data_IF_962736324899
#
_entry.id   IF_962736324899
#
_cell.length_a   1.000
_cell.length_b   1.000
_cell.length_c   1.000
_cell.angle_alpha   90.00
_cell.angle_beta   90.00
_cell.angle_gamma   90.00
#
_symmetry.space_group_name_H-M   'P 1'
#
loop_
_entity.id
_entity.type
_entity.pdbx_description
1 polymer ?
#
# COMPACT_ATOMS: atom_id res chain seq x y z
N UNK A 1 -11.65 -3.28 2.18
CA UNK A 1 -10.16 -2.92 2.97
C UNK A 1 -9.06 -3.18 1.94
N UNK A 2 -8.38 -1.77 2.00
CA UNK A 2 -7.68 -1.57 1.08
C UNK A 2 -6.38 -2.65 0.26
N UNK A 3 -6.27 -2.50 -1.12
CA UNK A 3 -5.43 -3.61 -1.50
C UNK A 3 -4.10 -3.20 -2.41
N UNK A 4 -3.20 -3.52 -2.28
CA UNK A 4 -1.54 -3.00 -2.80
C UNK A 4 -1.26 -3.63 -3.99
N UNK A 5 -1.14 -3.22 -4.88
CA UNK A 5 -0.50 -4.45 -6.18
C UNK A 5 1.14 -4.20 -5.75
N UNK A 6 1.84 -5.27 -5.98
CA UNK A 6 3.26 -5.62 -6.42
C UNK A 6 3.83 -5.86 -7.41
N UNK A 7 4.12 -4.97 -8.20
CA UNK A 7 4.39 -4.77 -9.22
C UNK A 7 5.60 -4.78 -9.71
N UNK A 8 6.45 -5.12 -10.93
CA UNK A 8 7.38 -5.05 -11.49
C UNK A 8 7.62 -5.76 -12.08
N UNK A 9 9.14 -5.86 -13.42
CA UNK A 9 9.48 -6.77 -14.76
C UNK A 9 9.54 -8.15 -13.48
N UNK A 10 9.94 -8.99 -14.42
CA UNK A 10 10.10 -10.96 -14.43
C UNK A 10 12.41 -10.49 -13.40
N UNK A 11 12.66 -10.93 -12.47
CA UNK A 11 13.07 -11.56 -11.81
C UNK A 11 13.84 -10.71 -10.86
N UNK A 12 12.85 -9.16 -11.23
CA UNK A 12 13.50 -8.10 -10.06
C UNK A 12 13.34 -8.21 -8.45
N UNK A 13 13.31 -9.32 -8.38
CA UNK A 13 13.04 -10.04 -6.79
C UNK A 13 11.15 -9.90 -6.21
N UNK A 14 10.35 -9.81 -7.08
CA UNK A 14 8.93 -9.32 -6.91
C UNK A 14 8.19 -10.92 -6.15
N UNK A 15 8.68 -11.68 -6.50
CA UNK A 15 7.88 -12.83 -6.09
C UNK A 15 8.92 -13.10 -4.35
N UNK A 16 9.71 -12.40 -4.12
CA UNK A 16 10.35 -12.67 -2.93
C UNK A 16 9.99 -11.93 -1.58
N UNK A 17 9.97 -10.44 -2.32
CA UNK A 17 9.26 -9.31 -1.82
C UNK A 17 7.91 -9.94 -1.17
N UNK A 18 7.16 -10.72 -2.18
CA UNK A 18 5.78 -11.12 -1.83
C UNK A 18 5.79 -11.72 -0.27
N UNK A 19 6.67 -12.68 -1.05
CA UNK A 19 6.78 -13.88 0.10
C UNK A 19 6.91 -13.54 1.30
N UNK A 20 8.20 -12.58 1.38
CA UNK A 20 8.75 -11.78 2.79
C UNK A 20 7.59 -10.91 3.26
N UNK A 21 6.85 -10.20 2.72
CA UNK A 21 5.89 -9.49 3.48
C UNK A 21 4.67 -10.06 3.92
N UNK A 22 4.40 -11.62 3.35
CA UNK A 22 3.29 -12.00 4.05
C UNK A 22 3.66 -13.14 4.35
N UNK A 23 4.79 -13.42 4.78
CA UNK A 23 5.11 -14.27 5.42
C UNK A 23 4.52 -14.67 7.14
N UNK A 24 4.14 -13.57 7.40
CA UNK A 24 4.31 -13.81 9.10
C UNK A 24 2.68 -14.46 9.76
N UNK A 25 2.75 -15.20 10.23
CA UNK A 25 1.69 -16.24 10.26
C UNK A 25 1.71 -16.10 11.88
N UNK A 26 0.79 -14.80 12.16
CA UNK A 26 0.41 -14.69 13.55
C UNK A 26 -1.21 -15.26 13.37
N UNK A 27 -1.55 -15.84 14.53
CA UNK A 27 -3.52 -16.04 14.76
C UNK A 27 -3.87 -14.98 15.07
N UNK A 28 -4.54 -14.38 13.97
CA UNK A 28 -5.64 -13.41 14.45
C UNK A 28 -6.98 -13.91 14.58
N UNK A 29 -7.88 -13.82 15.81
CA UNK A 29 -8.53 -14.59 15.56
C UNK A 29 -10.14 -14.27 15.28
N UNK A 30 -10.64 -13.27 15.36
CA UNK A 30 -11.60 -13.17 14.02
C UNK A 30 -11.53 -11.74 12.83
N UNK A 31 -10.58 -12.44 12.28
CA UNK A 31 -10.80 -11.80 10.70
C UNK A 31 -11.89 -12.57 9.62
N UNK A 32 -12.62 -11.29 9.42
CA UNK A 32 -13.57 -11.69 8.53
C UNK A 32 -13.00 -12.21 7.17
N UNK A 33 -12.34 -12.41 6.15
CA UNK A 33 -11.88 -12.72 4.94
C UNK A 33 -10.87 -14.20 5.15
N UNK A 34 -11.08 -15.01 5.23
CA UNK A 34 -10.71 -16.64 5.22
C UNK A 34 -10.39 -16.85 3.21
N UNK A 35 -11.38 -16.43 2.90
CA UNK A 35 -10.90 -16.99 1.01
C UNK A 35 -10.50 -16.02 0.42
N UNK A 36 -8.95 -16.03 0.45
CA UNK A 36 -7.53 -15.79 -0.43
C UNK A 36 -7.61 -15.80 -1.85
N UNK A 37 -7.75 -15.25 -2.75
CA UNK A 37 -7.61 -15.00 -4.23
C UNK A 37 -6.11 -15.82 -4.23
N UNK A 38 -5.44 -17.12 -4.84
CA UNK A 38 -4.16 -17.28 -4.56
C UNK A 38 -3.15 -16.30 -5.17
N UNK A 39 -3.35 -15.11 -5.52
CA UNK A 39 -2.30 -13.97 -5.42
C UNK A 39 -2.31 -12.97 -4.68
N UNK A 40 -3.22 -13.03 -3.84
CA UNK A 40 -3.54 -12.37 -2.71
C UNK A 40 -2.97 -12.92 -1.29
N UNK A 41 -1.75 -11.92 -0.48
CA UNK A 41 -1.58 -12.69 0.91
C UNK A 41 -1.93 -11.17 1.83
N UNK A 42 -1.55 -11.83 3.22
CA UNK A 42 -2.10 -10.79 3.87
C UNK A 42 -0.70 -10.06 4.59
N UNK A 43 -0.22 -8.91 4.69
CA UNK A 43 1.21 -8.16 5.10
C UNK A 43 0.55 -7.77 6.45
N UNK A 44 1.17 -6.84 7.24
CA UNK A 44 0.75 -6.08 8.67
C UNK A 44 1.36 -4.51 8.22
N UNK A 45 0.49 -3.73 8.54
CA UNK A 45 0.94 -2.31 8.40
C UNK A 45 1.09 -2.37 10.46
N UNK A 46 2.74 -1.71 10.37
CA UNK A 46 3.19 -1.62 11.74
C UNK A 46 3.23 -0.14 12.48
N UNK A 47 2.86 -0.22 13.62
CA UNK A 47 2.66 1.13 13.93
C UNK A 47 2.50 1.30 15.62
N UNK A 48 3.05 2.08 16.41
CA UNK A 48 2.99 2.25 17.82
C UNK A 48 1.82 1.95 18.35
N UNK A 49 1.85 0.86 18.94
CA UNK A 49 0.13 0.78 20.11
C UNK A 49 0.27 1.77 21.27
N UNK A 50 -1.17 2.47 21.15
CA UNK A 50 -1.71 3.02 22.23
C UNK A 50 -1.42 2.70 23.98
N UNK A 51 -1.70 1.57 23.62
CA UNK A 51 -1.51 0.67 24.70
C UNK A 51 -0.08 0.72 26.13
N UNK A 52 0.95 1.51 25.67
CA UNK A 52 1.93 1.59 26.45
C UNK A 52 1.93 2.98 26.86
N UNK A 53 1.11 3.93 26.12
CA UNK A 53 1.14 5.52 26.28
C UNK A 53 -0.04 5.56 27.51
N UNK A 54 -0.72 4.75 27.43
CA UNK A 54 -2.45 4.68 28.00
C UNK A 54 -2.31 3.12 29.33
N UNK A 55 -1.06 3.11 29.42
CA UNK A 55 -0.66 2.07 30.73
C UNK A 55 -1.67 0.99 30.64
N UNK A 56 -2.16 0.38 29.69
CA UNK A 56 -3.04 -0.93 29.86
C UNK A 56 -2.56 -2.25 29.09
N UNK A 57 -2.91 -3.42 29.71
CA UNK A 57 -2.50 -4.19 29.20
C UNK A 57 -3.84 -4.58 27.70
N UNK A 58 -3.38 -4.70 26.35
CA UNK A 58 -4.54 -4.40 25.51
C UNK A 58 -4.49 -6.08 25.10
N UNK A 59 -6.05 -6.65 24.30
CA UNK A 59 -6.40 -7.61 23.73
C UNK A 59 -7.03 -7.86 22.55
N UNK A 60 -6.31 -7.33 21.57
CA UNK A 60 -6.52 -7.50 19.95
C UNK A 60 -6.89 -8.46 19.62
N UNK A 61 -7.78 -7.91 18.75
CA UNK A 61 -8.89 -9.33 18.26
C UNK A 61 -9.14 -9.29 16.83
N UNK A 62 -8.65 -8.13 16.42
CA UNK A 62 -8.22 -7.95 14.56
C UNK A 62 -7.04 -7.71 14.08
N UNK A 63 -6.03 -7.65 14.98
CA UNK A 63 -4.40 -7.29 14.79
C UNK A 63 -3.52 -8.25 15.71
N UNK A 64 -2.29 -7.99 15.81
CA UNK A 64 -1.58 -8.06 16.84
C UNK A 64 -0.58 -6.88 17.75
N UNK A 65 -0.75 -6.92 18.81
CA UNK A 65 0.01 -6.41 19.54
C UNK A 65 1.65 -7.16 20.19
N UNK A 66 2.47 -6.99 19.96
CA UNK A 66 3.39 -7.50 20.34
C UNK A 66 4.61 -6.52 20.78
N UNK A 67 4.81 -6.48 22.41
CA UNK A 67 5.99 -5.46 23.06
C UNK A 67 4.89 -3.56 22.62
N UNK A 68 3.85 -3.48 22.61
CA UNK A 68 3.47 -2.31 22.12
C UNK A 68 3.55 -1.42 21.12
N UNK A 69 3.99 -2.58 20.14
CA UNK A 69 4.10 -2.42 18.67
C UNK A 69 2.58 -3.13 18.14
N UNK A 70 1.63 -2.41 17.27
CA UNK A 70 0.70 -2.58 16.56
C UNK A 70 0.45 -2.98 15.65
N UNK A 71 0.32 -4.64 15.08
CA UNK A 71 0.43 -5.02 13.38
C UNK A 71 -0.64 -5.58 12.49
N UNK A 72 -0.87 -4.24 12.36
CA UNK A 72 -2.43 -4.43 11.42
C UNK A 72 -2.50 -4.85 10.55
N UNK A 73 -3.65 -5.80 10.01
CA UNK A 73 -3.25 -6.79 8.77
C UNK A 73 -3.79 -5.60 7.14
N UNK A 74 -3.15 -5.86 6.49
CA UNK A 74 -3.24 -5.30 5.21
C UNK A 74 -3.20 -6.05 4.03
N UNK A 75 -4.00 -6.07 2.89
CA UNK A 75 -3.52 -6.74 1.60
C UNK A 75 -2.83 -6.02 0.67
N UNK A 76 -2.27 -7.40 0.83
CA UNK A 76 -0.74 -7.13 -0.97
C UNK A 76 -1.53 -7.92 -2.01
N UNK A 77 -1.25 -7.62 -3.32
CA UNK A 77 -1.25 -8.45 -4.56
C UNK A 77 -0.10 -9.14 -4.99
N UNK A 78 0.69 -10.05 -5.56
CA UNK A 78 1.25 -10.03 -6.45
C UNK A 78 0.89 -10.42 -7.61
N UNK A 79 1.25 -8.95 -8.49
CA UNK A 79 0.63 -9.08 -9.98
C UNK A 79 2.08 -9.48 -10.61
N UNK A 80 1.04 -10.18 -12.16
CA UNK A 80 2.13 -10.80 -12.87
C UNK A 80 2.96 -9.71 -12.87
N UNK A 81 4.68 -10.40 -13.71
CA UNK A 81 5.57 -9.79 -13.60
C UNK A 81 5.23 -9.19 -15.37
N UNK A 82 5.31 -7.75 -15.49
CA UNK A 82 5.44 -7.34 -16.87
C UNK A 82 6.34 -7.49 -17.85
N UNK A 83 6.27 -8.07 -19.19
CA UNK A 83 6.72 -7.08 -20.21
C UNK A 83 6.25 -6.25 -21.07
N UNK A 84 7.25 -5.93 -22.27
CA UNK A 84 7.04 -4.96 -23.11
C UNK A 84 6.26 -5.35 -23.68
N UNK A 85 5.07 -4.51 -24.16
CA UNK A 85 4.09 -4.45 -24.81
C UNK A 85 2.28 -4.86 -23.86
N UNK A 86 2.53 -5.05 -23.06
CA UNK A 86 1.97 -5.69 -22.10
C UNK A 86 0.37 -4.67 -22.22
N UNK A 87 0.60 -3.64 -22.46
CA UNK A 87 -0.61 -2.71 -22.48
C UNK A 87 -1.30 -3.13 -23.95
N UNK A 88 -0.83 -3.74 -25.03
CA UNK A 88 -1.49 -4.09 -26.40
C UNK A 88 -1.53 -5.60 -26.42
N UNK A 89 -1.80 -6.55 -25.10
CA UNK A 89 -2.55 -7.54 -24.77
C UNK A 89 -1.35 -8.87 -25.24
N UNK A 90 -0.05 -8.63 -25.18
CA UNK A 90 1.55 -9.05 -25.34
C UNK A 90 1.49 -9.97 -23.56
N UNK A 91 1.16 -11.24 -24.06
CA UNK A 91 1.79 -12.09 -23.12
C UNK A 91 0.78 -12.39 -21.70
N UNK A 92 0.77 -12.17 -20.19
CA UNK A 92 -0.42 -12.05 -19.41
C UNK A 92 -0.89 -10.36 -19.67
N UNK A 93 -1.10 -9.71 -20.34
CA UNK A 93 -0.87 -8.41 -20.10
C UNK A 93 -2.21 -8.45 -19.99
N UNK A 94 -3.22 -8.75 -20.10
CA UNK A 94 -4.38 -8.62 -19.66
C UNK A 94 -4.80 -8.85 -18.68
N UNK A 95 -4.59 -9.79 -18.10
CA UNK A 95 -4.42 -10.37 -16.41
C UNK A 95 -3.93 -9.52 -15.58
N UNK A 96 -2.56 -8.97 -16.26
CA UNK A 96 -1.86 -7.95 -15.42
C UNK A 96 -2.75 -6.82 -15.03
N UNK A 97 -3.73 -6.19 -16.41
CA UNK A 97 -4.50 -5.13 -16.22
C UNK A 97 -5.64 -5.22 -15.48
N UNK A 98 -5.89 -6.56 -15.16
CA UNK A 98 -7.37 -6.96 -13.97
C UNK A 98 -7.01 -6.67 -12.59
N UNK A 99 -5.58 -7.26 -12.70
CA UNK A 99 -5.32 -7.50 -11.07
C UNK A 99 -5.03 -5.96 -10.90
N UNK A 100 -4.35 -4.94 -11.37
CA UNK A 100 -4.33 -3.55 -11.50
C UNK A 100 -5.69 -2.72 -11.07
N UNK A 101 -7.02 -3.12 -11.27
CA UNK A 101 -7.72 -2.96 -11.16
C UNK A 101 -8.68 -2.80 -9.75
N UNK A 102 -8.16 -3.44 -9.35
CA UNK A 102 -8.35 -3.81 -7.46
C UNK A 102 -7.40 -3.29 -6.69
N UNK A 103 -5.99 -2.72 -7.50
CA UNK A 103 -5.43 -2.58 -6.20
C UNK A 103 -5.71 -0.79 -6.52
N UNK A 104 -5.73 0.09 -4.78
CA UNK A 104 -5.57 1.37 -4.48
C UNK A 104 -4.23 1.81 -4.39
N UNK A 105 -2.92 1.51 -4.41
CA UNK A 105 -1.72 1.97 -4.12
C UNK A 105 -0.63 0.71 -4.93
N UNK A 106 0.38 0.91 -5.33
CA UNK A 106 1.58 0.36 -6.06
C UNK A 106 2.75 0.40 -4.89
N UNK A 107 3.05 -0.78 -4.98
CA UNK A 107 4.80 -1.19 -4.62
C UNK A 107 5.43 -1.58 -5.81
N UNK A 108 6.06 -0.52 -6.92
CA UNK A 108 7.25 -1.35 -7.51
C UNK A 108 8.39 -1.58 -6.90
N UNK A 109 8.73 -2.81 -7.60
CA UNK A 109 9.73 -3.41 -6.87
C UNK A 109 10.69 -3.42 -8.14
N UNK A 110 11.87 -2.78 -8.01
CA UNK A 110 12.68 -2.58 -9.05
C UNK A 110 14.44 -3.13 -8.73
N UNK A 111 14.81 -3.79 -9.63
CA UNK A 111 16.29 -4.52 -9.28
C UNK A 111 17.14 -3.08 -8.88
N UNK A 112 17.66 -2.40 -8.11
CA UNK A 112 18.78 -1.61 -7.96
C UNK A 112 19.90 -1.81 -8.13
N UNK A 113 20.16 -3.01 -8.27
CA UNK A 113 21.68 -3.60 -8.70
C UNK A 113 21.98 -3.42 -10.03
N UNK A 114 21.37 -3.47 -11.61
CA UNK A 114 21.19 -3.54 -12.49
C UNK A 114 21.55 -4.62 -13.04
N UNK A 115 21.00 -5.65 -12.39
CA UNK A 115 21.77 -7.23 -12.25
C UNK A 115 20.73 -7.72 -13.75
N UNK A 116 19.53 -7.51 -13.80
CA UNK A 116 18.87 -7.77 -14.85
C UNK A 116 18.57 -7.00 -16.05
N UNK A 117 18.56 -7.36 -17.18
CA UNK A 117 18.13 -6.52 -18.74
C UNK A 117 16.51 -6.47 -18.49
N UNK A 118 16.06 -5.50 -19.56
CA UNK A 118 14.80 -4.76 -19.73
C UNK A 118 13.67 -6.46 -19.58
N UNK A 119 14.08 -7.40 -20.41
CA UNK A 119 13.33 -9.00 -20.43
C UNK A 119 13.41 -9.43 -19.03
N UNK A 120 14.17 -9.00 -17.80
CA UNK A 120 14.49 -9.50 -16.90
C UNK A 120 15.15 -10.76 -16.91
N UNK A 121 16.64 -11.29 -17.64
CA UNK A 121 17.73 -11.89 -17.66
C UNK A 121 18.69 -11.59 -17.24
N UNK A 122 19.43 -12.18 -16.45
CA UNK A 122 20.21 -12.01 -15.27
C UNK A 122 21.64 -11.09 -16.38
N UNK A 123 22.07 -10.26 -15.88
CA UNK A 123 23.41 -9.72 -16.68
C UNK A 123 24.24 -9.24 -15.32
N UNK A 124 25.13 -8.87 -16.21
CA UNK A 124 26.71 -7.96 -14.84
C UNK A 124 25.71 -7.34 -14.10
N UNK A 125 26.01 -6.96 -12.85
CA UNK A 125 25.61 -5.93 -11.94
C UNK A 125 25.97 -4.52 -12.54
N UNK A 126 25.36 -3.34 -12.70
CA UNK A 126 25.59 -2.44 -12.99
C UNK A 126 25.56 -2.41 -14.66
N UNK A 127 25.18 -3.16 -15.18
CA UNK A 127 24.81 -2.97 -16.76
C UNK A 127 23.28 -2.29 -17.55
N UNK A 128 22.67 -1.91 -16.68
CA UNK A 128 20.91 -1.86 -17.20
C UNK A 128 21.03 -0.97 -15.68
N UNK A 129 20.17 0.39 -16.53
CA UNK A 129 19.58 1.58 -15.65
C UNK A 129 18.29 1.04 -14.76
N UNK A 130 18.39 1.32 -13.70
CA UNK A 130 16.84 0.31 -13.22
C UNK A 130 15.95 1.86 -13.33
N UNK A 131 16.26 2.92 -13.82
CA UNK A 131 15.24 3.95 -13.86
C UNK A 131 13.92 3.67 -15.37
N UNK A 132 14.83 2.72 -16.04
CA UNK A 132 14.61 2.83 -17.52
C UNK A 132 13.24 1.17 -17.16
N UNK A 133 13.62 0.97 -15.91
CA UNK A 133 12.48 -0.27 -15.53
C UNK A 133 11.26 0.42 -14.93
N UNK A 134 11.53 1.42 -14.53
CA UNK A 134 10.47 2.39 -13.81
C UNK A 134 9.81 3.17 -14.50
N UNK A 135 10.37 3.88 -15.82
CA UNK A 135 9.73 4.21 -17.03
C UNK A 135 8.77 3.62 -17.51
N UNK A 136 9.49 2.08 -18.23
CA UNK A 136 8.88 1.30 -18.68
C UNK A 136 7.22 1.02 -17.85
N UNK A 137 7.48 0.84 -16.66
CA UNK A 137 5.92 0.69 -16.09
C UNK A 137 5.18 1.35 -15.86
N UNK A 138 5.70 2.64 -15.65
CA UNK A 138 4.93 4.09 -16.04
C UNK A 138 4.08 4.56 -17.36
N UNK A 139 5.05 4.11 -17.94
CA UNK A 139 4.36 3.93 -19.73
C UNK A 139 3.51 2.73 -19.97
N UNK A 140 3.59 1.63 -19.80
CA UNK A 140 2.79 0.57 -19.51
C UNK A 140 1.12 1.13 -19.18
N UNK A 141 1.02 1.55 -18.11
CA UNK A 141 -0.06 1.66 -17.63
C UNK A 141 -0.59 3.16 -17.91
N UNK A 142 0.16 3.88 -19.14
CA UNK A 142 -0.49 5.75 -19.29
C UNK A 142 -0.62 5.00 -20.23
N UNK A 143 -0.27 3.94 -21.33
CA UNK A 143 -0.77 3.80 -22.38
C UNK A 143 -2.01 2.76 -22.64
N UNK A 144 -2.39 1.89 -21.14
CA UNK A 144 -3.43 1.26 -21.17
C UNK A 144 -4.41 2.42 -20.66
N UNK A 145 -4.57 2.96 -20.08
CA UNK A 145 -5.34 4.25 -19.80
C UNK A 145 -5.39 4.92 -20.70
N UNK A 146 -4.70 5.15 -21.42
CA UNK A 146 -5.10 5.93 -22.79
C UNK A 146 -5.89 5.07 -23.55
N UNK A 147 -5.31 3.73 -24.17
CA UNK A 147 -6.26 3.27 -25.28
C UNK A 147 -7.81 2.73 -24.52
N UNK A 148 -8.27 2.73 -22.96
CA UNK A 148 -9.45 2.97 -22.90
C UNK A 148 -10.20 4.12 -23.08
N UNK A 149 -9.62 5.34 -23.05
CA UNK A 149 -10.26 6.30 -23.34
C UNK A 149 -10.18 6.61 -25.15
N UNK A 150 -9.23 6.01 -25.66
CA UNK A 150 -8.94 6.57 -27.17
C UNK A 150 -10.16 5.16 -27.91
N UNK A 151 -10.65 4.37 -27.69
CA UNK A 151 -11.42 3.36 -27.66
C UNK A 151 -13.05 4.27 -28.11
N UNK A 152 -13.52 4.73 -26.90
CA UNK A 152 -14.66 5.77 -27.11
C UNK A 152 -14.61 7.31 -27.27
N UNK A 153 -13.56 8.06 -27.59
CA UNK A 153 -13.24 8.82 -27.60
C UNK A 153 -14.07 10.19 -28.37
N UNK A 154 -14.56 9.48 -29.27
CA UNK A 154 -15.53 10.57 -30.04
C UNK A 154 -16.84 10.50 -29.85
N UNK A 155 -17.07 9.23 -28.89
CA UNK A 155 -18.59 9.36 -28.30
C UNK A 155 -18.21 10.18 -27.47
N UNK A 156 -17.34 10.62 -26.76
CA UNK A 156 -17.64 11.04 -25.28
C UNK A 156 -17.33 12.70 -25.23
N UNK A 157 -16.25 13.04 -26.01
CA UNK A 157 -15.84 14.32 -27.29
C UNK A 157 -17.23 14.87 -27.56
N UNK A 158 -17.88 14.72 -28.18
CA UNK A 158 -19.47 14.96 -28.23
C UNK A 158 -20.39 14.97 -27.51
N UNK A 159 -20.24 13.70 -26.67
CA UNK A 159 -21.30 14.17 -25.41
C UNK A 159 -20.58 15.24 -24.61
N UNK A 160 -19.54 16.18 -24.53
CA UNK A 160 -19.56 17.06 -24.14
C UNK A 160 -19.76 18.40 -24.72
N UNK A 161 -20.42 18.21 -25.98
CA UNK A 161 -20.73 19.65 -26.56
C UNK A 161 -21.65 20.45 -26.06
N UNK A 162 -22.39 19.78 -25.31
CA UNK A 162 -23.39 20.88 -24.67
C UNK A 162 -23.33 21.49 -23.21
N UNK A 163 -22.43 20.42 -22.73
CA UNK A 163 -22.09 20.42 -21.25
C UNK A 163 -20.79 20.02 -20.70
N UNK A 164 -19.53 20.07 -20.66
CA UNK A 164 -18.17 19.83 -20.32
C UNK A 164 -18.13 18.80 -18.89
N UNK A 165 -19.25 18.85 -17.97
CA UNK A 165 -19.64 17.96 -17.14
C UNK A 165 -19.96 16.86 -17.66
N UNK A 166 -21.10 16.77 -18.32
CA UNK A 166 -21.35 14.88 -19.30
C UNK A 166 -19.85 14.51 -19.86
N UNK A 167 -19.01 14.97 -20.54
CA UNK A 167 -17.99 14.41 -21.06
C UNK A 167 -16.90 14.03 -19.57
N UNK A 168 -16.70 14.72 -18.59
CA UNK A 168 -16.35 14.24 -17.26
C UNK A 168 -17.10 13.40 -16.50
N UNK A 169 -17.99 13.07 -16.49
CA UNK A 169 -18.97 11.96 -16.31
C UNK A 169 -18.93 10.94 -17.17
N UNK A 170 -18.52 10.66 -18.04
CA UNK A 170 -18.02 9.75 -19.19
C UNK A 170 -16.90 9.04 -19.36
N UNK A 171 -15.93 10.13 -18.62
CA UNK A 171 -14.73 9.39 -18.54
C UNK A 171 -14.80 9.12 -17.46
N UNK A 172 -15.22 9.24 -16.42
CA UNK A 172 -15.12 8.51 -15.17
C UNK A 172 -16.59 7.17 -14.94
N UNK A 173 -17.26 7.28 -15.81
CA UNK A 173 -18.11 5.66 -16.16
C UNK A 173 -17.17 5.18 -16.93
N UNK A 174 -16.31 5.13 -17.98
CA UNK A 174 -14.86 4.46 -18.34
C UNK A 174 -13.70 3.91 -17.55
N UNK A 175 -13.63 4.55 -16.83
CA UNK A 175 -12.40 4.38 -15.68
C UNK A 175 -12.48 4.17 -14.48
N UNK A 176 -14.35 3.90 -13.86
CA UNK A 176 -14.47 3.56 -12.69
C UNK A 176 -14.26 2.72 -12.10
N UNK A 177 -14.32 1.52 -13.21
CA UNK A 177 -13.60 -0.05 -12.93
C UNK A 177 -12.65 -0.17 -12.93
N UNK A 178 -11.80 1.38 -12.50
CA UNK A 178 -10.11 1.17 -11.79
C UNK A 178 -10.32 1.62 -10.87
N UNK A 179 -10.98 1.77 -10.07
CA UNK A 179 -11.47 2.73 -8.65
C UNK A 179 -11.03 4.19 -9.13
N UNK A 180 -11.15 4.71 -9.95
CA UNK A 180 -10.76 5.92 -10.58
C UNK A 180 -11.68 7.22 -9.81
N UNK A 181 -11.87 7.62 -9.18
CA UNK A 181 -13.51 8.55 -8.59
C UNK A 181 -13.17 9.88 -9.95
N UNK A 182 -14.32 10.49 -9.86
CA UNK A 182 -14.60 11.26 -10.88
C UNK A 182 -13.93 12.78 -9.98
N UNK A 183 -13.40 12.90 -8.65
CA UNK A 183 -12.91 13.98 -8.31
C UNK A 183 -11.24 13.87 -8.79
N UNK A 184 -10.64 12.70 -8.87
CA UNK A 184 -9.43 12.75 -9.73
C UNK A 184 -9.26 12.76 -10.89
N UNK A 185 -10.60 12.33 -11.33
CA UNK A 185 -10.38 13.26 -13.22
C UNK A 185 -10.66 15.03 -13.03
N UNK A 186 -11.15 15.25 -11.83
CA UNK A 186 -11.33 16.69 -12.08
C UNK A 186 -10.09 17.42 -11.77
N UNK A 187 -9.02 16.86 -10.72
CA UNK A 187 -7.67 17.18 -10.20
C UNK A 187 -6.96 16.96 -11.43
N UNK A 188 -7.04 15.74 -12.07
CA UNK A 188 -6.12 15.78 -13.18
C UNK A 188 -6.33 16.87 -14.74
N UNK A 189 -7.62 16.78 -14.82
CA UNK A 189 -7.63 18.02 -15.33
C UNK A 189 -7.48 19.09 -15.53
N UNK A 190 -7.42 20.10 -14.16
CA UNK A 190 -7.07 21.06 -13.68
C UNK A 190 -5.73 21.22 -14.29
N UNK A 191 -4.78 20.29 -13.47
CA UNK A 191 -2.95 20.12 -13.47
C UNK A 191 -2.87 20.41 -14.49
N UNK A 192 -3.59 19.66 -15.79
CA UNK A 192 -2.93 19.70 -17.19
C UNK A 192 -3.22 20.96 -17.70
N UNK A 193 -4.14 21.75 -17.70
CA UNK A 193 -4.70 23.03 -17.85
C UNK A 193 -5.71 23.07 -18.64
N UNK A 194 -6.34 21.54 -18.97
CA UNK A 194 -7.49 21.37 -19.89
C UNK A 194 -8.74 21.92 -19.44
N UNK A 195 -9.12 22.56 -18.25
CA UNK A 195 -10.63 22.79 -17.92
C UNK A 195 -11.38 23.79 -18.82
N UNK A 196 -10.61 24.50 -19.27
CA UNK A 196 -11.35 25.43 -19.89
C UNK A 196 -11.08 25.29 -21.47
N UNK A 197 -10.71 24.06 -21.87
CA UNK A 197 -10.90 23.47 -23.29
C UNK A 197 -12.10 22.70 -23.87
N UNK A 198 -12.60 22.68 -25.07
CA UNK A 198 -13.48 21.73 -25.66
C UNK A 198 -13.05 20.56 -25.79
N UNK A 199 -13.45 19.34 -25.27
CA UNK A 199 -13.48 18.10 -25.06
C UNK A 199 -12.99 17.40 -26.70
N UNK A 200 -13.71 18.24 -27.35
CA UNK A 200 -13.70 18.26 -29.10
C UNK A 200 -12.33 18.80 -29.61
N UNK A 201 -11.50 19.46 -29.06
CA UNK A 201 -10.45 19.91 -28.96
C UNK A 201 -8.82 19.09 -29.08
N UNK A 202 -8.97 18.53 -27.72
CA UNK A 202 -7.92 17.39 -26.83
C UNK A 202 -7.14 16.63 -28.21
N UNK A 203 -6.07 16.70 -28.11
CA UNK A 203 -4.94 16.05 -28.84
C UNK A 203 -4.93 14.64 -28.35
N UNK A 204 -4.58 13.68 -28.87
CA UNK A 204 -3.92 12.53 -28.17
C UNK A 204 -3.07 12.71 -27.32
N UNK A 205 -1.84 13.75 -27.71
CA UNK A 205 -1.08 13.89 -26.49
C UNK A 205 -1.78 15.05 -25.24
N UNK A 206 -2.57 15.84 -25.40
CA UNK A 206 -3.33 16.44 -24.08
C UNK A 206 -4.41 15.01 -23.27
N UNK A 207 -4.49 14.08 -24.17
CA UNK A 207 -5.32 12.61 -23.43
C UNK A 207 -3.75 11.63 -22.50
N UNK A 208 -2.53 11.90 -23.55
CA UNK A 208 -1.82 10.86 -22.61
C UNK A 208 -1.17 12.13 -21.49
N UNK A 209 -1.06 13.16 -21.84
CA UNK A 209 -1.24 14.05 -20.20
C UNK A 209 -1.79 13.87 -19.19
N UNK A 210 -3.09 14.19 -19.63
CA UNK A 210 -3.85 13.91 -18.87
C UNK A 210 -3.78 12.01 -18.30
N UNK A 211 -4.48 11.11 -19.07
CA UNK A 211 -3.22 9.62 -17.94
C UNK A 211 -2.58 9.20 -17.12
N UNK A 212 -1.45 10.21 -17.38
CA UNK A 212 -0.53 10.53 -16.23
C UNK A 212 -0.76 10.78 -15.09
N UNK A 213 -1.54 12.12 -15.01
CA UNK A 213 -1.46 12.63 -13.72
C UNK A 213 -3.02 11.95 -13.50
N UNK A 214 -4.15 11.80 -14.10
CA UNK A 214 -4.93 10.35 -13.24
C UNK A 214 -4.44 9.13 -12.76
N UNK A 215 -3.76 8.66 -13.13
CA UNK A 215 -2.78 7.78 -12.64
C UNK A 215 -1.73 7.47 -11.42
N UNK A 216 -0.77 8.54 -11.62
CA UNK A 216 -0.35 9.47 -10.64
C UNK A 216 -1.26 9.69 -8.84
N UNK A 217 -2.48 9.99 -9.24
CA UNK A 217 -3.52 10.41 -8.03
C UNK A 217 -4.10 9.15 -7.77
N UNK A 218 -4.62 8.50 -9.19
CA UNK A 218 -5.57 6.78 -8.40
C UNK A 218 -5.01 5.76 -8.35
N UNK A 219 -3.58 5.84 -8.63
CA UNK A 219 -2.80 4.58 -8.38
C UNK A 219 -1.61 4.89 -8.14
N UNK A 220 -1.21 5.66 -6.73
CA UNK A 220 0.19 6.36 -6.42
C UNK A 220 0.76 4.96 -5.84
N UNK A 221 2.37 5.58 -6.17
CA UNK A 221 3.33 4.02 -6.49
C UNK A 221 4.76 4.68 -5.52
N UNK A 222 4.77 3.76 -5.07
CA UNK A 222 5.96 3.36 -4.22
C UNK A 222 6.90 2.82 -4.51
N UNK A 223 8.06 2.77 -4.86
CA UNK A 223 9.49 2.36 -5.62
C UNK A 223 10.34 1.42 -4.36
N UNK A 224 10.20 0.08 -4.46
CA UNK A 224 11.38 -0.54 -3.80
C UNK A 224 12.27 -0.66 -4.78
N UNK A 225 13.18 0.03 -3.98
CA UNK A 225 15.25 -0.25 -4.89
C UNK A 225 15.70 -1.83 -4.33
N UNK A 226 14.92 -2.37 -4.38
CA UNK A 226 15.64 -4.26 -4.43
C UNK A 226 16.76 -4.74 -4.36
N UNK A 227 17.38 -5.39 -3.64
CA UNK A 227 18.65 -5.90 -4.18
C UNK A 227 20.11 -4.92 -3.60
N UNK A 228 19.58 -4.27 -2.68
CA UNK A 228 20.58 -3.00 -2.11
C UNK A 228 21.62 -3.53 -1.29
N UNK A 229 21.78 -4.43 -0.89
CA UNK A 229 22.68 -5.05 -0.80
C UNK A 229 23.63 -5.57 -1.52
N UNK A 230 23.53 -5.45 -2.72
CA UNK A 230 24.51 -5.44 -3.73
C UNK A 230 25.32 -4.44 -4.58
N UNK A 231 26.47 -4.16 -4.97
CA UNK A 231 27.08 -3.35 -5.54
C UNK A 231 26.59 -3.37 -7.04
N UNK A 232 26.25 -2.32 -7.82
CA UNK A 232 26.26 -0.92 -6.94
C UNK A 232 24.72 -0.07 -6.89
N UNK A 233 24.09 -1.27 -6.25
CA UNK A 233 22.98 -0.45 -6.22
C UNK A 233 22.49 0.78 -4.80
N UNK A 234 23.46 0.91 -4.35
CA UNK A 234 23.53 1.95 -3.41
C UNK A 234 23.56 3.54 -4.31
N UNK A 235 24.03 3.66 -5.52
CA UNK A 235 24.50 4.39 -6.62
C UNK A 235 23.43 4.67 -7.42
N UNK A 236 22.56 3.60 -7.56
CA UNK A 236 21.33 3.58 -8.65
C UNK A 236 20.33 3.84 -7.76
N UNK A 237 20.40 3.59 -5.97
CA UNK A 237 19.14 4.27 -5.61
C UNK A 237 18.73 5.93 -5.11
N UNK A 238 20.36 6.42 -4.97
CA UNK A 238 20.45 7.88 -4.87
C UNK A 238 19.80 8.29 -6.45
N UNK A 239 19.90 7.96 -7.60
CA UNK A 239 19.65 8.35 -8.62
C UNK A 239 18.19 8.51 -9.11
N UNK A 240 17.51 7.11 -7.96
CA UNK A 240 16.41 6.83 -7.92
C UNK A 240 15.66 8.16 -7.39
N UNK A 241 15.93 8.31 -6.26
CA UNK A 241 15.66 8.98 -4.96
C UNK A 241 15.73 10.54 -5.56
N UNK A 242 16.88 10.87 -6.53
CA UNK A 242 17.12 12.69 -7.24
C UNK A 242 16.08 12.68 -7.93
N UNK A 243 14.79 12.03 -8.73
CA UNK A 243 13.80 12.15 -9.80
C UNK A 243 12.70 12.40 -8.81
N UNK A 244 12.55 12.76 -7.21
CA UNK A 244 11.68 13.39 -6.75
C UNK A 244 10.52 11.90 -6.50
N UNK A 245 10.86 10.30 -6.95
CA UNK A 245 9.82 9.59 -6.70
C UNK A 245 9.84 9.07 -5.06
N UNK A 246 9.27 8.44 -4.41
CA UNK A 246 8.70 8.10 -3.34
C UNK A 246 9.46 6.50 -3.64
N UNK A 247 10.51 6.39 -3.21
CA UNK A 247 11.21 4.98 -2.82
C UNK A 247 12.28 4.76 -1.55
N UNK A 248 12.01 3.64 -1.65
CA UNK A 248 13.01 2.96 0.01
C UNK A 248 13.95 2.02 -0.61
N UNK A 249 14.99 2.02 0.38
CA UNK A 249 15.86 0.91 -0.19
C UNK A 249 15.28 -0.26 0.46
N UNK A 250 15.51 -1.40 -0.30
CA UNK A 250 15.02 -2.69 0.11
C UNK A 250 16.05 -3.62 -0.39
N UNK A 251 15.83 -4.98 0.57
CA UNK A 251 16.54 -6.45 0.13
C UNK A 251 15.89 -7.10 0.97
N UNK A 252 14.56 -7.67 -0.43
CA UNK A 252 13.71 -8.62 0.16
C UNK A 252 14.06 -10.27 0.21
N UNK A 253 15.57 -10.32 -0.11
CA UNK A 253 15.61 -11.79 0.46
C UNK A 253 16.14 -11.83 1.71
N UNK A 254 16.74 -10.53 2.36
CA UNK A 254 17.53 -10.36 3.32
C UNK A 254 16.20 -10.51 4.36
N UNK A 255 15.39 -9.91 4.13
CA UNK A 255 14.11 -10.00 4.93
C UNK A 255 13.19 -11.15 5.00
N UNK A 256 13.80 -11.91 3.98
CA UNK A 256 13.04 -13.45 4.07
C UNK A 256 13.67 -14.31 4.83
N UNK A 257 15.41 -14.36 4.31
CA UNK A 257 15.67 -15.11 5.64
C UNK A 257 15.73 -14.79 7.29
N UNK A 258 15.18 -13.64 7.52
CA UNK A 258 15.25 -12.97 8.94
C UNK A 258 14.18 -13.42 9.17
N UNK A 259 12.92 -13.71 8.00
CA UNK A 259 11.72 -14.20 9.10
C UNK A 259 11.30 -15.31 8.55
N UNK A 260 12.07 -16.08 7.71
CA UNK A 260 11.86 -17.83 7.93
C UNK A 260 13.39 -18.48 9.15
N UNK A 261 14.60 -17.54 10.32
CA UNK A 261 14.99 -17.78 10.88
C UNK A 261 14.30 -18.02 12.23
N UNK A 262 13.44 -16.69 12.41
CA UNK A 262 12.86 -16.54 12.97
C UNK A 262 11.36 -17.05 12.68
N UNK A 263 10.62 -17.44 12.30
CA UNK A 263 9.89 -18.61 12.44
C UNK A 263 10.31 -20.01 12.82
N UNK A 264 11.74 -20.21 12.16
CA UNK A 264 12.19 -21.59 13.49
C UNK A 264 12.96 -21.49 14.71
N UNK A 265 12.57 -19.98 15.09
CA UNK A 265 12.93 -19.74 16.26
C UNK A 265 14.46 -19.81 16.67
N UNK A 266 15.23 -19.43 15.34
CA UNK A 266 16.57 -19.46 14.97
C UNK A 266 16.99 -17.92 16.13
N UNK A 267 16.09 -17.15 15.66
CA UNK A 267 16.37 -15.53 16.02
C UNK A 267 14.87 -15.28 16.67
N UNK A 268 15.37 -13.83 17.37
CA UNK A 268 14.08 -13.21 17.88
C UNK A 268 14.25 -11.81 16.75
N UNK A 269 13.17 -11.43 16.09
CA UNK A 269 13.43 -10.99 15.01
C UNK A 269 11.77 -10.37 14.75
N UNK A 270 11.34 -9.34 14.27
CA UNK A 270 10.02 -8.31 14.68
C UNK A 270 10.27 -7.65 13.09
N UNK A 271 9.42 -7.96 11.86
CA UNK A 271 9.86 -7.26 10.37
C UNK A 271 10.26 -5.84 10.89
N UNK A 272 10.83 -5.51 10.03
CA UNK A 272 11.37 -3.79 9.92
C UNK A 272 12.06 -3.42 10.87
N UNK A 273 12.56 -4.49 12.17
CA UNK A 273 13.55 -3.71 12.98
C UNK A 273 14.84 -3.81 13.08
N UNK A 274 15.40 -2.61 13.48
CA UNK A 274 17.34 -2.45 13.02
C UNK A 274 17.84 -3.92 13.25
N UNK A 275 17.65 -4.48 14.09
CA UNK A 275 18.08 -5.36 14.84
C UNK A 275 17.30 -7.08 15.23
N UNK A 276 18.21 -7.65 14.98
CA UNK A 276 17.58 -8.93 15.56
C UNK A 276 18.89 -9.92 16.38
N UNK A 277 18.29 -10.37 17.73
CA UNK A 277 19.09 -11.57 18.57
C UNK A 277 18.81 -12.98 17.92
N UNK A 278 20.01 -13.66 17.97
CA UNK A 278 20.57 -15.17 17.92
C UNK A 278 20.09 -15.61 19.19
N UNK A 279 19.31 -16.53 18.79
CA UNK A 279 18.38 -17.33 20.53
C UNK A 279 18.94 -18.68 20.63
N UNK A 280 19.27 -19.25 19.64
CA UNK A 280 19.83 -20.57 19.04
C UNK A 280 21.09 -21.22 18.80
N UNK A 281 21.45 -22.62 18.76
CA UNK A 281 22.88 -22.70 17.99
C UNK A 281 22.42 -22.52 16.57
N UNK A 282 23.41 -22.09 15.95
CA UNK A 282 23.78 -22.04 14.49
C UNK A 282 25.11 -22.90 14.07
N UNK A 283 24.62 -23.25 12.46
CA UNK A 283 25.68 -24.06 12.03
C UNK A 283 26.29 -22.75 11.33
N UNK A 284 27.86 -22.70 10.57
CA UNK A 284 28.95 -22.00 10.50
C UNK A 284 28.25 -21.34 9.01
N UNK A 285 27.06 -21.68 8.04
CA UNK A 285 26.56 -21.26 7.16
C UNK A 285 25.34 -20.29 7.50
N UNK A 286 24.78 -20.68 8.46
CA UNK A 286 23.38 -19.65 9.09
C UNK A 286 24.27 -18.54 9.53
N UNK A 287 25.17 -18.54 10.59
CA UNK A 287 25.86 -17.25 11.16
C UNK A 287 26.53 -16.33 10.14
N UNK A 288 27.42 -17.14 9.10
CA UNK A 288 27.85 -16.78 8.03
C UNK A 288 26.58 -15.50 7.43
N UNK A 289 25.39 -16.10 6.87
CA UNK A 289 24.84 -15.49 6.13
C UNK A 289 23.86 -14.54 7.08
N UNK A 290 24.05 -14.51 8.12
CA UNK A 290 22.85 -13.64 9.11
C UNK A 290 24.13 -12.08 9.72
N UNK A 291 25.35 -12.80 9.90
CA UNK A 291 26.47 -11.70 9.79
C UNK A 291 26.52 -10.83 8.08
N UNK A 292 26.21 -11.68 7.06
CA UNK A 292 26.53 -10.80 6.16
C UNK A 292 25.13 -9.82 5.68
N UNK A 293 23.86 -10.27 6.16
CA UNK A 293 22.74 -9.38 6.51
C UNK A 293 23.13 -7.90 7.37
N UNK A 294 23.81 -8.64 8.64
CA UNK A 294 23.75 -7.23 8.96
C UNK A 294 24.76 -5.94 8.81
N UNK A 295 25.66 -6.67 8.32
CA UNK A 295 26.82 -5.76 7.69
C UNK A 295 26.16 -5.42 6.64
N UNK A 296 25.69 -5.68 5.69
CA UNK A 296 25.43 -4.98 4.30
C UNK A 296 23.87 -4.62 4.24
N UNK A 297 23.54 -4.95 5.11
CA UNK A 297 21.64 -4.49 5.20
C UNK A 297 21.64 -3.71 6.37
N UNK A 298 21.41 -4.34 7.60
CA UNK A 298 21.13 -3.63 8.84
C UNK A 298 21.82 -2.46 9.25
N UNK A 299 23.09 -2.68 9.13
CA UNK A 299 24.03 -2.06 9.68
C UNK A 299 24.23 -0.30 8.98
N UNK A 300 23.64 -0.69 7.37
CA UNK A 300 24.01 0.50 6.37
C UNK A 300 22.52 1.40 6.33
N UNK A 301 21.44 0.35 6.46
CA UNK A 301 20.01 1.04 5.86
C UNK A 301 18.96 0.86 7.48
N UNK A 302 19.02 0.43 8.51
CA UNK A 302 18.84 0.58 9.52
C UNK A 302 17.79 -0.59 9.21
N UNK A 303 17.31 -0.82 8.12
CA UNK A 303 16.42 -2.43 8.25
C UNK A 303 16.69 -2.57 6.94
N UNK A 304 15.61 -4.22 6.71
CA UNK A 304 15.78 -4.53 5.19
C UNK A 304 14.88 -3.71 4.29
N UNK A 305 13.65 -2.68 4.77
CA UNK A 305 13.42 -2.22 4.10
C UNK A 305 11.95 -2.67 3.28
N UNK A 306 11.54 -3.80 3.53
CA UNK A 306 10.16 -4.33 2.98
C UNK A 306 8.95 -4.19 3.76
N UNK A 307 9.06 -3.75 5.50
CA UNK A 307 8.40 -3.17 6.39
C UNK A 307 7.98 -2.10 6.27
N UNK A 308 9.61 -1.39 5.91
CA UNK A 308 8.98 -0.06 5.41
C UNK A 308 8.45 1.02 4.38
N UNK A 309 8.23 -0.17 3.11
CA UNK A 309 7.78 -0.11 1.79
C UNK A 309 6.65 -0.25 2.38
N UNK A 310 6.07 -1.04 2.92
CA UNK A 310 4.49 -1.30 3.56
C UNK A 310 4.05 -0.39 4.46
N UNK A 311 4.76 -0.01 5.12
CA UNK A 311 4.49 1.52 6.04
C UNK A 311 4.10 2.33 5.04
N UNK A 312 5.27 3.02 4.44
CA UNK A 312 5.03 4.21 3.56
C UNK A 312 3.95 4.46 2.47
N UNK A 313 3.81 3.16 1.57
CA UNK A 313 2.58 2.70 1.20
C UNK A 313 1.47 3.36 2.02
N UNK A 314 1.19 2.51 2.98
CA UNK A 314 -0.36 2.64 3.45
C UNK A 314 -0.58 4.13 4.50
N UNK A 315 0.70 4.47 4.88
CA UNK A 315 0.77 5.66 5.90
C UNK A 315 1.08 7.38 4.80
N UNK A 316 1.95 6.72 4.15
CA UNK A 316 1.89 8.59 3.82
C UNK A 316 1.57 8.60 1.85
N UNK A 317 1.29 7.35 1.60
CA UNK A 317 1.09 7.61 -0.13
C UNK A 317 -0.83 7.64 0.11
N UNK A 318 -1.32 6.42 0.72
CA UNK A 318 -2.57 6.54 0.97
C UNK A 318 -3.07 7.14 2.32
N UNK A 319 -2.25 7.94 2.84
CA UNK A 319 -2.66 8.86 3.49
C UNK A 319 -3.61 8.15 5.00
N UNK A 320 -3.42 6.99 5.81
CA UNK A 320 -3.72 6.68 6.37
C UNK A 320 -3.68 6.50 8.13
N UNK A 321 -4.44 6.73 8.21
CA UNK A 321 -3.96 7.18 10.20
C UNK A 321 -4.65 5.60 10.75
N UNK A 322 -4.59 5.78 11.97
CA UNK A 322 -4.76 4.37 12.80
C UNK A 322 -5.71 5.02 13.92
N UNK A 323 -6.94 4.36 14.04
CA UNK A 323 -7.86 4.90 15.43
C UNK A 323 -8.41 3.58 16.02
N UNK A 324 -8.93 3.02 17.19
CA UNK A 324 -9.11 2.19 18.29
C UNK A 324 -10.55 2.39 18.34
N UNK A 325 -11.31 1.92 17.96
CA UNK A 325 -12.84 1.71 18.17
C UNK A 325 -13.12 0.88 19.79
N UNK A 326 -13.53 2.08 20.78
CA UNK A 326 -14.24 0.97 21.94
C UNK A 326 -15.71 1.03 22.50
N UNK A 327 -16.02 0.09 23.07
CA UNK A 327 -17.24 0.00 23.42
C UNK A 327 -17.32 1.22 24.73
N UNK A 328 -16.24 0.97 25.87
CA UNK A 328 -16.38 2.07 26.82
C UNK A 328 -14.82 2.73 27.10
N UNK A 329 -15.54 3.84 27.54
CA UNK A 329 -14.31 5.24 27.13
C UNK A 329 -13.28 4.46 28.65
N UNK A 330 -13.65 4.20 29.55
CA UNK A 330 -12.99 4.30 30.62
C UNK A 330 -12.49 3.00 30.69
N UNK A 331 -12.73 1.66 30.32
CA UNK A 331 -11.79 0.42 30.62
C UNK A 331 -11.37 0.21 29.28
N UNK A 332 -11.70 0.99 27.90
CA UNK A 332 -10.97 1.42 26.80
C UNK A 332 -11.64 -0.20 26.08
N UNK A 333 -12.33 -0.72 26.41
CA UNK A 333 -12.54 -2.32 26.14
C UNK A 333 -14.24 -2.43 25.27
N UNK A 334 -14.06 -3.95 24.99
CA UNK A 334 -15.89 -4.20 24.15
C UNK A 334 -16.30 -4.59 25.52
N UNK A 335 -17.39 -5.20 25.09
CA UNK A 335 -18.65 -5.54 25.80
C UNK A 335 -17.85 -7.05 26.59
N UNK A 336 -17.28 -7.77 25.94
CA UNK A 336 -16.41 -9.15 26.87
C UNK A 336 -15.72 -8.43 27.30
N UNK A 337 -14.68 -7.42 27.66
CA UNK A 337 -13.90 -7.02 28.29
C UNK A 337 -12.64 -6.86 27.76
N UNK A 338 -12.48 -7.22 26.37
CA UNK A 338 -11.25 -6.82 25.41
C UNK A 338 -10.70 -5.63 25.21
N UNK A 339 -9.53 -5.38 26.06
CA UNK A 339 -8.94 -3.99 25.94
C UNK A 339 -8.27 -3.86 24.69
N UNK A 340 -8.58 -2.85 24.07
CA UNK A 340 -8.31 -1.82 22.69
C UNK A 340 -8.50 -3.02 21.64
N UNK A 341 -9.68 -3.44 21.77
CA UNK A 341 -9.60 -4.71 20.94
C UNK A 341 -9.48 -4.93 19.51
N UNK A 342 -9.56 -3.46 19.05
CA UNK A 342 -9.97 -3.56 17.13
C UNK A 342 -8.77 -2.15 17.13
N UNK A 343 -7.78 -2.30 15.69
CA UNK A 343 -7.44 -0.80 15.09
C UNK A 343 -7.58 -0.91 14.10
N UNK A 344 -8.26 0.16 13.69
CA UNK A 344 -8.70 0.89 12.43
C UNK A 344 -7.90 1.61 11.17
N UNK A 345 -7.54 1.04 10.24
CA UNK A 345 -6.60 2.11 9.36
C UNK A 345 -7.97 2.90 8.47
N UNK A 346 -8.06 4.44 8.49
CA UNK A 346 -8.41 5.50 8.04
C UNK A 346 -8.03 5.99 7.12
N UNK A 347 -8.51 7.45 6.07
CA UNK A 347 -8.14 8.22 5.78
C UNK A 347 -8.10 9.35 6.57
N UNK A 348 -6.82 9.93 6.45
CA UNK A 348 -6.89 11.21 7.07
C UNK A 348 -7.48 12.41 6.71
N UNK A 349 -7.91 12.79 7.97
CA UNK A 349 -9.60 13.38 7.27
C UNK A 349 -10.77 12.87 7.60
N UNK A 350 -11.04 11.65 7.64
CA UNK A 350 -12.09 10.75 7.98
C UNK A 350 -12.62 11.37 9.54
N UNK A 351 -14.14 11.17 9.68
CA UNK A 351 -14.82 11.78 10.45
C UNK A 351 -15.07 10.69 11.79
N UNK A 352 -15.40 10.78 13.14
CA UNK A 352 -16.17 10.14 13.43
C UNK A 352 -17.40 9.43 13.10
N UNK A 353 -18.06 9.74 12.11
CA UNK A 353 -18.96 9.27 11.44
C UNK A 353 -18.60 8.20 10.53
N UNK A 354 -17.43 9.01 9.94
CA UNK A 354 -16.91 7.73 8.54
C UNK A 354 -16.50 6.27 9.27
N UNK A 355 -15.75 6.33 10.88
CA UNK A 355 -15.32 5.76 11.08
C UNK A 355 -16.61 4.71 11.93
N UNK A 356 -17.83 4.72 12.21
CA UNK A 356 -19.20 4.69 12.68
C UNK A 356 -19.82 3.58 11.24
N UNK A 357 -19.70 4.06 10.24
CA UNK A 357 -19.62 3.30 8.98
C UNK A 357 -18.70 2.56 8.77
N UNK A 358 -17.36 2.87 8.95
CA UNK A 358 -16.87 1.32 8.73
C UNK A 358 -16.33 0.57 9.59
N UNK A 359 -17.31 0.61 10.94
CA UNK A 359 -16.85 -0.79 11.92
C UNK A 359 -18.58 -1.15 11.29
N UNK A 360 -19.53 -0.70 10.91
CA UNK A 360 -20.82 -0.92 10.65
C UNK A 360 -21.80 -0.13 9.92
N UNK A 361 -22.76 -0.36 9.46
CA UNK A 361 -23.34 0.33 8.42
C UNK A 361 -24.66 0.99 9.51
N UNK A 362 -24.92 0.49 10.24
CA UNK A 362 -26.34 0.76 11.53
C UNK A 362 -25.73 1.66 12.60
N UNK A 363 -24.42 1.37 13.03
CA UNK A 363 -23.84 2.14 13.37
C UNK A 363 -23.76 3.69 12.97
N UNK A 364 -23.17 4.04 11.36
CA UNK A 364 -23.23 5.12 11.39
C UNK A 364 -24.79 5.85 10.69
N UNK A 365 -25.29 5.23 9.88
CA UNK A 365 -26.83 5.17 10.12
C UNK A 365 -27.06 5.84 11.46
N UNK A 366 -27.17 5.54 12.36
CA UNK A 366 -27.83 5.92 13.77
C UNK A 366 -27.27 6.80 14.57
N UNK A 367 -25.94 7.06 13.77
CA UNK A 367 -25.05 7.87 14.64
C UNK A 367 -25.03 9.32 15.37
N UNK A 368 -25.23 8.95 16.97
CA UNK A 368 -25.62 10.16 17.66
C UNK A 368 -24.77 11.28 17.95
N UNK A 369 -23.59 10.58 18.21
CA UNK A 369 -22.55 11.36 18.85
C UNK A 369 -21.06 9.95 19.03
N UNK A 370 -19.93 10.60 19.01
CA UNK A 370 -18.59 9.89 19.82
C UNK A 370 -18.00 10.58 20.69
N UNK A 371 -17.71 9.88 21.77
CA UNK A 371 -16.55 9.94 22.64
C UNK A 371 -15.22 9.95 22.35
N UNK A 372 -14.05 11.19 22.33
CA UNK A 372 -12.95 10.95 22.65
C UNK A 372 -12.37 9.82 24.00
N UNK A 373 -12.07 8.79 23.88
CA UNK A 373 -11.67 8.30 25.54
C UNK A 373 -10.38 8.73 26.04
N UNK A 374 -9.88 9.21 25.25
CA UNK A 374 -8.06 9.88 25.80
C UNK A 374 -8.67 11.25 26.64
N UNK A 375 -9.58 12.21 26.02
CA UNK A 375 -10.11 13.36 26.49
C UNK A 375 -10.66 13.30 27.58
N UNK A 376 -11.86 12.28 27.20
CA UNK A 376 -13.10 12.01 27.80
C UNK A 376 -14.09 13.25 27.36
N UNK A 377 -14.35 13.72 25.98
CA UNK A 377 -15.37 14.36 25.67
C UNK A 377 -15.62 14.15 24.24
N UNK A 378 -17.06 14.72 24.56
CA UNK A 378 -18.12 14.11 23.30
C UNK A 378 -17.95 15.06 21.96
N UNK A 379 -17.93 14.27 21.46
CA UNK A 379 -17.41 14.85 19.82
C UNK A 379 -18.23 14.64 18.69
N UNK A 380 -18.75 15.46 17.83
CA UNK A 380 -19.93 15.70 16.72
C UNK A 380 -19.20 14.51 15.90
N UNK A 381 -20.54 14.45 15.04
CA UNK A 381 -20.37 13.56 13.48
C UNK A 381 -19.26 13.90 12.74
N UNK A 382 -19.03 15.24 12.35
CA UNK A 382 -18.16 16.17 11.46
C UNK A 382 -16.42 15.69 12.53
N UNK A 383 -16.44 15.41 13.32
CA UNK A 383 -15.19 15.37 14.58
C UNK A 383 -14.13 14.73 13.27
N UNK A 384 -13.13 15.83 12.72
CA UNK A 384 -12.13 14.92 12.28
C UNK A 384 -10.95 14.11 13.15
N UNK A 385 -11.08 12.65 13.02
CA UNK A 385 -9.98 11.93 13.65
C UNK A 385 -8.59 12.19 13.10
N UNK A 386 -7.86 11.93 14.21
CA UNK A 386 -6.11 11.98 14.10
C UNK A 386 -5.99 10.74 14.53
N UNK A 387 -4.09 10.37 14.20
CA UNK A 387 -3.70 9.25 14.44
C UNK A 387 -3.56 8.45 15.85
N UNK A 388 -3.90 7.73 15.99
CA UNK A 388 -4.08 6.77 17.69
C UNK A 388 -5.42 7.42 18.54
N UNK A 389 -6.25 7.86 17.72
CA UNK A 389 -7.36 8.30 18.79
C UNK A 389 -8.06 6.82 18.98
N UNK A 390 -8.49 7.20 20.11
CA UNK A 390 -9.36 5.94 21.20
C UNK A 390 -10.39 6.38 20.86
N UNK A 391 -11.83 6.07 20.35
CA UNK A 391 -12.93 6.47 20.10
C UNK A 391 -14.17 5.44 20.30
N UNK A 392 -15.38 6.07 21.21
CA UNK A 392 -16.35 5.17 21.16
C UNK A 392 -17.50 6.19 20.79
N UNK A 393 -18.07 4.95 19.61
CA UNK A 393 -19.27 5.38 18.86
C UNK A 393 -20.81 5.62 19.64
N UNK A 394 -21.73 6.16 19.85
CA UNK A 394 -22.75 6.09 20.39
C UNK A 394 -23.90 6.14 19.44
N UNK A 395 -24.40 5.11 18.99
CA UNK A 395 -25.66 4.74 18.38
C UNK A 395 -27.11 4.67 18.38
N UNK A 396 -28.21 5.20 18.02
CA UNK A 396 -29.79 4.61 18.55
C UNK A 396 -29.76 3.42 17.80
N UNK A 397 -29.04 3.13 16.82
CA UNK A 397 -28.90 1.02 16.48
C UNK A 397 -28.17 0.39 17.11
N UNK A 398 -28.72 -0.52 17.80
CA UNK A 398 -27.38 -1.63 18.20
C UNK A 398 -27.11 -2.38 17.35
N UNK A 399 -25.88 -2.95 17.44
CA UNK A 399 -25.02 -3.60 16.70
C UNK A 399 -25.94 -5.08 16.46
N UNK A 400 -26.41 -5.38 15.62
CA UNK A 400 -27.26 -6.72 15.70
C UNK A 400 -26.27 -8.06 15.84
#
# INVERSE_FOLDING_TARGET
MMLVGVVGKTNVGKSTFFSAATMLNVPIGNYPFTTINPNVGLAYFKTKCVCKELGVQDHPTNSVCINGIRLIPVKLMDVAGLVPGASSGRGLGNKFLDDLRQADALIHVVDASGSTDIEGRPITPGSHDPLEDIRFVENELDLWLLNILKNDWSKISKSSESNFDSGVIQIHQKLSGLSILKADILTAIEATGLMNKKLSTWTEQNLLELVKHIRRIAKPTTIAANKIDLSPAPLNFEKIKSTGRSCVPCSAEAELVLRRAADKKLIEYLPGDGYFKIVSQLGDPQKKALELIKEKVIDKWGSTGVQETINFTFKELLGLITVYPVEDERTLSDKKGNVLPEAHLIKKGSTAKDLAYKIHTDLGEGFLYAIDARKGLRVGADHELLDCDVIKIVSAKARG
#
